data_IF_570361419034
#
_entry.id   IF_570361419034
#
_cell.length_a   1.000
_cell.length_b   1.000
_cell.length_c   1.000
_cell.angle_alpha   90.00
_cell.angle_beta   90.00
_cell.angle_gamma   90.00
#
_symmetry.space_group_name_H-M   'P 1'
#
loop_
_entity.id
_entity.type
_entity.pdbx_description
1 polymer ?
#
# COMPACT_ATOMS: atom_id res chain seq x y z
N UNK A 1 -11.46 -46.84 1.72
CA UNK A 1 -11.58 -46.49 0.46
C UNK A 1 -11.03 -44.76 0.50
N UNK A 2 -9.48 -44.41 0.27
CA UNK A 2 -9.04 -43.30 0.59
C UNK A 2 -9.96 -42.13 -0.08
N UNK A 3 -10.73 -41.62 0.16
CA UNK A 3 -11.90 -40.45 -0.37
C UNK A 3 -11.44 -39.71 -1.38
N UNK A 4 -11.71 -39.69 -2.92
CA UNK A 4 -10.97 -39.04 -3.77
C UNK A 4 -11.12 -37.52 -4.41
N UNK A 5 -10.90 -36.77 -3.06
CA UNK A 5 -11.43 -35.45 -2.80
C UNK A 5 -9.68 -34.97 -3.83
N UNK A 6 -9.82 -34.34 -4.99
CA UNK A 6 -8.68 -33.43 -5.12
C UNK A 6 -8.36 -32.83 -5.06
N UNK A 7 -7.24 -32.44 -3.99
CA UNK A 7 -6.45 -31.11 -3.65
C UNK A 7 -5.84 -30.10 -3.97
N UNK A 8 -5.47 -28.85 -3.51
CA UNK A 8 -5.28 -27.84 -4.00
C UNK A 8 -3.70 -28.41 -4.82
N UNK A 9 -3.68 -27.47 -6.00
CA UNK A 9 -2.10 -27.65 -6.73
C UNK A 9 -0.99 -27.03 -5.99
N UNK A 10 -1.04 -26.16 -4.61
CA UNK A 10 -0.30 -24.67 -4.41
C UNK A 10 0.47 -26.10 -3.33
N UNK A 11 1.29 -25.46 -2.74
CA UNK A 11 2.30 -26.20 -2.29
C UNK A 11 1.56 -26.19 -0.65
N UNK A 12 1.81 -27.40 0.11
CA UNK A 12 1.11 -27.33 1.13
C UNK A 12 0.24 -27.08 1.25
N UNK A 13 -0.99 -27.34 0.46
CA UNK A 13 -2.37 -26.96 0.24
C UNK A 13 -3.08 -28.41 0.25
N UNK A 14 -3.77 -28.70 1.58
CA UNK A 14 -4.47 -29.71 1.22
C UNK A 14 -6.03 -29.34 1.51
N UNK A 15 -6.42 -28.37 0.94
CA UNK A 15 -7.47 -27.63 0.76
C UNK A 15 -8.44 -28.95 -0.09
N UNK A 16 -9.51 -28.61 -0.35
CA UNK A 16 -10.26 -29.20 -1.24
C UNK A 16 -10.47 -28.33 -2.86
N UNK A 17 -9.97 -29.34 -3.55
CA UNK A 17 -10.20 -28.32 -4.86
C UNK A 17 -11.61 -27.31 -4.97
N UNK A 18 -11.57 -26.27 -5.60
CA UNK A 18 -12.41 -25.57 -6.11
C UNK A 18 -12.69 -25.58 -7.95
N UNK A 19 -11.62 -24.69 -8.62
CA UNK A 19 -11.39 -24.71 -9.82
C UNK A 19 -10.20 -24.22 -9.98
N UNK A 20 -10.23 -24.58 -11.63
CA UNK A 20 -8.46 -24.39 -11.90
C UNK A 20 -7.28 -25.17 -10.97
N UNK A 21 -7.48 -26.08 -10.44
CA UNK A 21 -6.62 -26.48 -9.75
C UNK A 21 -6.36 -26.09 -8.48
N UNK A 22 -6.93 -25.59 -8.03
CA UNK A 22 -7.14 -24.26 -6.96
C UNK A 22 -8.11 -24.38 -5.92
N UNK A 23 -8.21 -24.41 -4.39
CA UNK A 23 -9.05 -24.02 -3.48
C UNK A 23 -9.59 -22.93 -3.46
N UNK A 24 -10.94 -22.99 -2.85
CA UNK A 24 -11.52 -21.54 -3.11
C UNK A 24 -10.45 -20.16 -2.35
N UNK A 25 -9.42 -20.58 -1.57
CA UNK A 25 -8.98 -19.33 -1.40
C UNK A 25 -7.71 -18.71 -1.99
N UNK A 26 -7.21 -20.27 -2.72
CA UNK A 26 -6.15 -20.07 -3.89
C UNK A 26 -6.40 -19.34 -5.25
N UNK A 27 -7.80 -20.19 -5.43
CA UNK A 27 -8.72 -19.06 -6.96
C UNK A 27 -9.20 -17.88 -6.34
N UNK A 28 -9.34 -17.11 -5.61
CA UNK A 28 -9.66 -16.15 -4.75
C UNK A 28 -8.59 -15.16 -5.16
N UNK A 29 -7.19 -15.63 -4.87
CA UNK A 29 -6.13 -14.60 -4.80
C UNK A 29 -5.60 -14.57 -6.18
N UNK A 30 -5.54 -16.00 -6.97
CA UNK A 30 -5.20 -15.52 -8.06
C UNK A 30 -6.19 -14.66 -9.31
N UNK A 31 -7.25 -14.96 -9.02
CA UNK A 31 -8.37 -13.69 -9.54
C UNK A 31 -8.09 -12.28 -8.96
N UNK A 32 -7.66 -11.78 -7.98
CA UNK A 32 -7.17 -10.83 -7.24
C UNK A 32 -5.98 -10.20 -7.83
N UNK A 33 -5.16 -11.01 -8.06
CA UNK A 33 -3.74 -10.81 -8.55
C UNK A 33 -4.14 -10.19 -9.80
N UNK A 34 -5.15 -11.60 -10.62
CA UNK A 34 -5.03 -11.58 -12.55
C UNK A 34 -5.63 -9.95 -13.04
N UNK A 35 -6.70 -9.51 -11.65
CA UNK A 35 -7.64 -8.22 -12.35
C UNK A 35 -6.76 -7.21 -11.77
N UNK A 36 -5.42 -7.11 -10.46
CA UNK A 36 -4.77 -6.20 -10.60
C UNK A 36 -3.99 -5.85 -11.56
N UNK A 37 -3.31 -6.69 -12.36
CA UNK A 37 -2.08 -6.68 -13.41
C UNK A 37 -3.32 -6.46 -14.40
N UNK A 38 -4.12 -6.54 -14.87
CA UNK A 38 -4.95 -5.93 -16.33
C UNK A 38 -5.33 -4.53 -15.98
N UNK A 39 -6.13 -4.12 -14.46
CA UNK A 39 -6.26 -3.27 -14.68
C UNK A 39 -5.07 -1.75 -14.59
N UNK A 40 -4.11 -2.73 -13.94
CA UNK A 40 -2.82 -1.67 -14.21
C UNK A 40 -2.59 -1.31 -15.52
N UNK A 41 -2.54 -2.83 -16.44
CA UNK A 41 -2.17 -2.56 -17.65
C UNK A 41 -3.16 -1.72 -18.52
N UNK A 42 -4.62 -1.49 -18.07
CA UNK A 42 -5.42 -0.74 -19.22
C UNK A 42 -5.08 0.38 -18.45
N UNK A 43 -4.75 1.27 -17.08
CA UNK A 43 -4.79 2.03 -16.93
C UNK A 43 -3.47 2.23 -17.48
N UNK A 44 -2.48 1.96 -17.74
CA UNK A 44 -0.71 2.44 -18.16
C UNK A 44 -1.83 2.67 -20.10
N UNK A 45 -1.64 1.57 -20.54
CA UNK A 45 -2.45 1.90 -21.86
C UNK A 45 -2.77 3.56 -21.92
N UNK A 46 -4.11 3.17 -21.52
CA UNK A 46 -4.92 4.86 -21.56
C UNK A 46 -4.49 5.86 -21.26
N UNK A 47 -3.28 5.77 -20.41
CA UNK A 47 -2.51 6.95 -20.04
C UNK A 47 -1.27 6.94 -21.08
N UNK A 48 -1.73 6.16 -22.54
CA UNK A 48 -0.34 6.10 -23.66
C UNK A 48 1.04 5.66 -23.19
N UNK A 49 1.15 4.60 -21.89
CA UNK A 49 2.25 4.19 -21.55
C UNK A 49 3.53 5.61 -21.00
N UNK A 50 3.46 6.78 -21.03
CA UNK A 50 4.35 7.61 -20.79
C UNK A 50 3.94 8.57 -19.81
N UNK A 51 4.91 9.02 -18.72
CA UNK A 51 5.02 10.36 -18.35
C UNK A 51 4.26 10.85 -18.97
N UNK A 52 3.02 11.81 -18.07
CA UNK A 52 2.56 12.93 -18.08
C UNK A 52 3.40 13.65 -18.16
N UNK A 53 4.43 14.52 -17.35
CA UNK A 53 5.18 15.82 -17.09
C UNK A 53 6.21 15.42 -18.22
N UNK A 54 6.95 14.16 -18.40
CA UNK A 54 8.33 14.31 -18.86
C UNK A 54 8.49 13.70 -20.12
N UNK A 55 6.64 12.69 -20.78
CA UNK A 55 7.30 11.65 -21.64
C UNK A 55 7.54 10.54 -21.44
N UNK A 56 8.36 10.12 -20.56
CA UNK A 56 9.84 9.51 -20.05
C UNK A 56 8.68 7.50 -20.02
N UNK A 57 8.85 6.43 -20.88
CA UNK A 57 8.58 5.44 -20.24
C UNK A 57 8.77 4.56 -19.52
N UNK A 58 9.58 4.69 -18.42
CA UNK A 58 10.28 4.11 -18.05
C UNK A 58 9.89 4.22 -16.14
N UNK A 59 9.76 3.30 -15.75
CA UNK A 59 9.62 3.03 -14.53
C UNK A 59 7.95 4.00 -13.66
N UNK A 60 7.14 3.54 -14.43
CA UNK A 60 5.83 4.15 -14.31
C UNK A 60 5.41 3.83 -13.56
N UNK A 61 4.33 4.95 -12.52
CA UNK A 61 4.21 4.69 -11.39
C UNK A 61 2.65 5.69 -11.43
N UNK A 62 1.19 4.98 -11.09
CA UNK A 62 0.02 5.68 -10.55
C UNK A 62 0.28 6.29 -9.72
N UNK A 63 -0.15 7.72 -9.79
CA UNK A 63 0.18 8.92 -8.86
C UNK A 63 -1.46 9.72 -8.84
N UNK A 64 -1.44 10.29 -7.74
CA UNK A 64 -2.94 11.15 -7.60
C UNK A 64 -2.26 12.41 -8.37
N UNK A 65 -3.37 12.93 -8.95
CA UNK A 65 -3.34 14.25 -9.40
C UNK A 65 -3.12 15.78 -8.06
N UNK A 66 -4.16 15.17 -7.14
CA UNK A 66 -4.48 15.73 -5.93
C UNK A 66 -4.48 14.88 -4.94
N UNK A 67 -3.40 14.86 -3.83
CA UNK A 67 -2.91 13.68 -2.74
C UNK A 67 -4.58 14.02 -1.81
N UNK A 68 -4.57 15.43 -1.55
CA UNK A 68 -5.73 15.60 -0.76
C UNK A 68 -7.21 14.68 -1.08
N UNK A 69 -7.46 14.82 -2.20
CA UNK A 69 -8.90 14.19 -2.86
C UNK A 69 -9.18 12.32 -2.97
N UNK A 70 -7.57 12.22 -2.67
CA UNK A 70 -7.47 10.43 -2.58
C UNK A 70 -9.00 10.12 -1.38
N UNK A 71 -9.17 9.09 -1.82
CA UNK A 71 -10.27 8.16 -0.86
C UNK A 71 -9.53 7.02 -0.68
N UNK A 72 -8.49 6.44 -1.78
CA UNK A 72 -7.75 5.53 -1.53
C UNK A 72 -6.46 5.30 -2.29
N UNK A 73 -5.32 4.65 -1.96
CA UNK A 73 -4.33 4.26 -2.83
C UNK A 73 -4.69 3.66 -3.88
N UNK A 74 -3.63 4.30 -4.88
CA UNK A 74 -4.00 3.43 -6.45
C UNK A 74 -3.97 1.64 -6.16
N UNK A 75 -2.54 1.61 -5.84
CA UNK A 75 -2.37 -0.19 -5.55
C UNK A 75 -3.79 -0.50 -4.94
N UNK A 76 -4.18 0.22 -3.83
CA UNK A 76 -5.66 -0.35 -3.51
C UNK A 76 -7.17 -0.49 -4.40
N UNK A 77 -7.31 0.57 -4.93
CA UNK A 77 -8.21 0.53 -6.13
C UNK A 77 -8.24 0.08 -6.98
N UNK A 78 -7.03 -0.35 -7.31
CA UNK A 78 -6.85 -1.72 -8.62
C UNK A 78 -7.20 -3.50 -8.06
N UNK A 79 -7.49 -3.18 -6.90
CA UNK A 79 -8.25 -4.34 -6.10
C UNK A 79 -9.61 -4.36 -5.72
N UNK A 80 -9.75 -3.35 -5.81
CA UNK A 80 -11.38 -2.88 -5.66
C UNK A 80 -12.56 -3.53 -6.52
N UNK A 81 -13.82 -2.75 -6.45
CA UNK A 81 -15.29 -3.02 -7.07
C UNK A 81 -14.60 -1.86 -8.12
N UNK A 82 -15.52 -2.57 -9.38
CA UNK A 82 -15.20 -1.48 -10.25
C UNK A 82 -15.55 -0.15 -10.22
N UNK A 83 -16.58 -0.01 -9.42
CA UNK A 83 -16.95 1.65 -8.96
C UNK A 83 -16.36 2.25 -8.53
N UNK A 84 -15.48 1.72 -7.35
CA UNK A 84 -14.25 2.72 -6.71
C UNK A 84 -13.66 2.50 -7.62
N UNK A 85 -13.01 1.28 -8.14
CA UNK A 85 -11.47 1.49 -8.73
C UNK A 85 -11.92 2.73 -10.13
N UNK A 86 -13.06 2.87 -10.62
CA UNK A 86 -13.13 4.01 -11.88
C UNK A 86 -13.08 5.55 -11.34
N UNK A 87 -13.72 5.36 -10.14
CA UNK A 87 -13.93 6.80 -9.46
C UNK A 87 -12.36 7.12 -9.13
N UNK A 88 -11.48 6.07 -8.21
CA UNK A 88 -10.18 6.58 -7.64
C UNK A 88 -9.09 7.24 -9.11
N UNK A 89 -9.46 6.38 -9.76
CA UNK A 89 -8.58 6.48 -11.30
C UNK A 89 -8.65 7.63 -11.90
N UNK A 90 -10.46 8.05 -11.85
CA UNK A 90 -10.73 9.42 -12.38
C UNK A 90 -9.60 10.68 -11.70
N UNK A 91 -8.98 10.15 -10.98
CA UNK A 91 -7.95 11.49 -10.10
C UNK A 91 -6.55 10.75 -10.09
N UNK A 92 -6.15 10.01 -10.86
CA UNK A 92 -5.14 9.49 -10.55
C UNK A 92 -3.98 9.89 -12.24
N UNK A 93 -2.56 9.98 -12.20
CA UNK A 93 -2.24 10.11 -13.57
C UNK A 93 -0.65 9.13 -13.40
N UNK A 94 0.28 9.14 -14.99
CA UNK A 94 0.76 8.09 -15.00
C UNK A 94 1.90 9.43 -14.64
N UNK A 95 2.80 9.33 -13.93
CA UNK A 95 4.08 9.43 -13.30
C UNK A 95 5.63 8.74 -13.77
N UNK A 96 6.82 8.94 -14.46
CA UNK A 96 7.89 8.28 -13.92
C UNK A 96 8.78 8.51 -12.65
N UNK A 97 9.07 7.87 -12.24
CA UNK A 97 10.04 7.58 -10.72
C UNK A 97 10.29 9.07 -10.73
N UNK A 98 11.06 9.22 -11.27
CA UNK A 98 11.95 11.05 -10.70
C UNK A 98 10.23 12.03 -10.71
N UNK A 99 9.49 12.07 -11.68
CA UNK A 99 8.70 13.23 -11.73
C UNK A 99 7.46 13.30 -10.10
N UNK A 100 7.52 11.65 -9.71
CA UNK A 100 6.48 10.99 -8.76
C UNK A 100 7.37 11.89 -7.47
N UNK A 101 8.79 11.71 -7.43
CA UNK A 101 9.72 11.49 -6.06
C UNK A 101 9.83 13.06 -6.58
N UNK A 102 9.72 14.01 -7.33
CA UNK A 102 10.05 15.37 -7.24
C UNK A 102 8.68 16.11 -7.18
N UNK A 103 7.32 15.73 -7.24
CA UNK A 103 6.02 15.94 -6.79
C UNK A 103 5.94 15.57 -5.87
N UNK A 104 6.18 14.21 -4.67
CA UNK A 104 6.03 13.86 -3.83
C UNK A 104 6.66 14.97 -2.46
N UNK A 105 7.97 15.56 -3.28
CA UNK A 105 8.78 16.12 -2.82
C UNK A 105 8.31 17.84 -2.10
N UNK A 106 7.46 18.48 -3.55
CA UNK A 106 6.91 19.96 -3.42
C UNK A 106 5.82 19.76 -2.63
N UNK A 107 5.29 18.40 -2.87
CA UNK A 107 3.47 18.17 -1.49
C UNK A 107 3.99 18.05 0.01
N UNK A 108 5.37 17.72 -0.26
CA UNK A 108 5.61 17.64 1.45
C UNK A 108 5.97 18.96 2.20
N UNK A 109 5.08 19.82 2.54
CA UNK A 109 5.25 20.95 3.05
C UNK A 109 5.23 21.07 4.34
N UNK A 110 5.88 21.33 5.15
CA UNK A 110 6.33 21.39 6.56
C UNK A 110 6.51 19.56 7.72
N UNK A 111 7.78 19.41 7.56
CA UNK A 111 8.12 18.53 8.58
C UNK A 111 7.68 18.83 10.27
N UNK A 112 6.76 18.10 10.52
CA UNK A 112 5.88 18.19 11.91
C UNK A 112 6.89 17.81 13.26
N UNK A 113 7.63 18.27 13.34
CA UNK A 113 8.93 18.22 14.79
C UNK A 113 7.97 17.53 15.95
N UNK A 114 8.86 16.84 16.85
CA UNK A 114 8.21 16.57 18.10
C UNK A 114 7.29 15.12 17.82
N UNK A 115 7.55 13.97 16.70
CA UNK A 115 7.07 12.89 16.64
C UNK A 115 8.21 12.49 16.54
N UNK A 116 8.04 10.89 16.52
CA UNK A 116 9.13 9.99 17.25
C UNK A 116 9.75 9.36 15.49
N UNK A 117 8.96 9.44 14.49
CA UNK A 117 9.31 9.56 13.33
C UNK A 117 10.10 10.40 12.85
N UNK A 118 10.31 12.08 13.29
CA UNK A 118 11.37 13.21 13.50
C UNK A 118 13.00 12.70 14.15
N UNK A 119 12.43 12.34 15.06
CA UNK A 119 13.56 11.98 16.00
C UNK A 119 14.13 10.53 15.89
N UNK A 120 13.71 9.44 15.13
CA UNK A 120 14.25 8.67 14.62
C UNK A 120 14.94 8.53 13.21
N UNK A 121 14.75 9.74 12.33
CA UNK A 121 15.33 10.64 11.22
C UNK A 121 16.33 11.23 11.93
N UNK A 122 16.87 11.54 12.99
CA UNK A 122 18.05 12.29 13.35
C UNK A 122 17.70 13.35 13.84
N UNK A 123 16.55 14.03 13.86
CA UNK A 123 15.87 15.14 14.49
C UNK A 123 16.54 15.42 16.19
N UNK A 124 17.09 16.06 16.58
CA UNK A 124 16.81 16.55 18.47
C UNK A 124 16.79 17.80 18.38
N UNK A 125 16.20 18.37 17.79
CA UNK A 125 15.19 19.92 18.17
C UNK A 125 14.19 19.35 19.86
N UNK A 126 13.98 20.40 20.81
CA UNK A 126 13.16 20.61 21.52
C UNK A 126 11.96 19.24 21.85
N UNK A 127 11.29 19.67 21.13
CA UNK A 127 9.83 18.81 20.69
C UNK A 127 10.15 17.26 20.71
N UNK A 128 11.52 16.81 19.83
CA UNK A 128 11.40 15.96 19.15
C UNK A 128 11.87 15.06 20.38
N UNK A 129 12.91 15.70 21.45
CA UNK A 129 13.39 14.77 22.63
C UNK A 129 12.26 14.74 23.57
N UNK A 130 11.59 15.69 24.10
CA UNK A 130 10.43 15.81 24.86
C UNK A 130 9.60 14.86 24.97
N UNK A 131 9.28 14.56 23.10
CA UNK A 131 7.97 13.38 22.96
C UNK A 131 8.87 12.51 23.04
N UNK A 132 10.05 12.03 22.92
CA UNK A 132 10.86 10.59 23.07
C UNK A 132 11.20 10.59 24.08
N UNK A 133 11.52 11.82 25.44
CA UNK A 133 11.18 11.18 27.09
C UNK A 133 9.68 10.83 27.38
N UNK A 134 9.16 11.66 26.91
CA UNK A 134 7.18 11.22 27.47
C UNK A 134 6.94 9.81 27.16
N UNK A 135 7.21 9.84 25.42
CA UNK A 135 7.24 8.54 24.99
C UNK A 135 7.67 7.05 26.14
N UNK A 136 9.34 7.21 26.51
CA UNK A 136 9.62 6.04 26.92
C UNK A 136 9.27 6.14 28.40
N UNK A 137 9.00 7.26 29.29
CA UNK A 137 8.77 7.02 30.93
C UNK A 137 7.16 6.84 30.99
N UNK A 138 6.25 6.79 29.66
CA UNK A 138 4.70 6.18 29.77
C UNK A 138 4.97 4.80 29.47
N UNK A 139 5.61 4.43 28.24
CA UNK A 139 6.16 2.79 28.56
C UNK A 139 6.78 2.05 29.84
N UNK A 140 7.77 2.91 29.92
CA UNK A 140 7.91 2.29 31.82
C UNK A 140 6.87 2.64 32.74
N UNK A 141 6.06 3.32 33.16
CA UNK A 141 5.03 3.35 33.56
C UNK A 141 4.26 2.54 33.39
N UNK A 142 3.55 1.90 32.36
CA UNK A 142 2.48 0.63 31.91
C UNK A 142 3.37 -0.62 32.10
N UNK A 143 5.10 -0.96 32.27
CA UNK A 143 5.59 -2.22 32.40
C UNK A 143 5.37 -2.35 34.14
N UNK A 144 5.41 -0.56 34.85
CA UNK A 144 5.83 -1.16 35.79
C UNK A 144 4.19 -1.54 36.63
N UNK A 145 3.20 -0.88 35.69
CA UNK A 145 1.96 -1.07 36.16
C UNK A 145 1.59 -2.57 36.29
N UNK A 146 1.81 -3.24 34.94
CA UNK A 146 1.67 -4.47 34.95
C UNK A 146 2.35 -5.69 36.13
N UNK A 147 3.62 -5.11 35.53
CA UNK A 147 4.56 -5.96 36.96
C UNK A 147 3.77 -5.80 38.35
N UNK A 148 3.04 -4.81 38.62
CA UNK A 148 2.63 -4.48 40.05
C UNK A 148 0.83 -5.28 39.85
N UNK A 149 0.11 -5.57 38.91
CA UNK A 149 -0.65 -6.42 38.58
C UNK A 149 -0.60 -7.73 38.26
N UNK A 150 0.47 -8.68 38.45
CA UNK A 150 0.94 -9.72 38.57
C UNK A 150 1.12 -10.48 39.43
#
# INVERSE_FOLDING_TARGET
>A
MPDGTRTCTEVECEAALHARGLCLRHYNADLARRRYWRRRDDFLAKHGNRCAQCGSTDRLQIDHIDPATKTMEPCHALRASTARYEAEMALCQLLCKSCHDEKTKREQTVVAHGTRAQYKRGCRCEPCRTNSITKQRAYRATLRAAANAA
#
